data_IF_220742902957
#
_entry.id   IF_220742902957
#
_cell.length_a   1.000
_cell.length_b   1.000
_cell.length_c   1.000
_cell.angle_alpha   90.00
_cell.angle_beta   90.00
_cell.angle_gamma   90.00
#
_symmetry.space_group_name_H-M   'P 1'
#
loop_
_entity.id
_entity.type
_entity.pdbx_description
1 polymer ?
#
# COMPACT_ATOMS: atom_id res chain seq x y z
N UNK A 1 33.45 -10.44 -28.73
CA UNK A 1 32.99 -10.61 -27.53
C UNK A 1 31.59 -9.87 -27.36
N UNK A 2 30.98 -10.42 -27.75
CA UNK A 2 29.37 -9.70 -27.24
C UNK A 2 29.56 -10.16 -25.69
N UNK A 3 29.74 -9.88 -24.96
CA UNK A 3 29.47 -9.64 -23.46
C UNK A 3 27.78 -9.81 -23.14
N UNK A 4 26.84 -10.33 -23.24
CA UNK A 4 25.40 -10.58 -22.79
C UNK A 4 25.19 -9.74 -21.29
N UNK A 5 25.20 -8.50 -21.19
CA UNK A 5 24.80 -7.69 -20.55
C UNK A 5 22.93 -8.12 -20.22
N UNK A 6 23.08 -9.20 -19.31
CA UNK A 6 21.72 -9.56 -18.98
C UNK A 6 21.53 -8.24 -18.18
N UNK A 7 20.25 -7.47 -18.29
CA UNK A 7 19.11 -6.63 -18.31
C UNK A 7 18.74 -6.54 -16.90
N UNK A 8 20.33 -6.57 -15.78
CA UNK A 8 19.96 -7.07 -14.18
C UNK A 8 18.45 -5.82 -14.06
N UNK A 9 17.41 -6.80 -13.54
CA UNK A 9 16.21 -6.06 -13.08
C UNK A 9 16.35 -5.36 -12.08
N UNK A 10 15.91 -3.79 -11.77
CA UNK A 10 15.99 -2.75 -11.39
C UNK A 10 14.51 -3.45 -9.76
N UNK A 11 15.36 -3.07 -8.41
CA UNK A 11 14.65 -3.26 -7.42
C UNK A 11 14.61 -2.26 -6.54
N UNK A 12 13.42 -1.46 -6.32
CA UNK A 12 13.53 -0.53 -5.23
C UNK A 12 12.57 -0.69 -4.37
N UNK A 13 13.32 -0.22 -3.16
CA UNK A 13 12.85 -0.61 -1.83
C UNK A 13 11.52 1.10 -1.57
N UNK A 14 10.62 0.70 -1.45
CA UNK A 14 9.64 1.22 -1.17
C UNK A 14 8.81 1.21 -0.16
N UNK A 15 9.50 2.86 0.94
CA UNK A 15 9.08 2.71 2.27
C UNK A 15 7.49 3.64 2.33
N UNK A 16 6.61 3.22 2.63
CA UNK A 16 5.45 3.57 2.63
C UNK A 16 4.39 3.32 3.87
N UNK A 17 4.81 4.68 5.13
CA UNK A 17 4.69 4.55 5.89
C UNK A 17 3.17 4.75 6.51
N UNK A 18 2.57 4.84 5.33
CA UNK A 18 0.89 4.98 5.85
C UNK A 18 0.05 4.30 6.95
N UNK A 19 -0.06 5.43 7.56
CA UNK A 19 -1.52 4.67 8.88
C UNK A 19 -2.70 5.08 9.23
N UNK A 20 -3.12 5.88 8.02
CA UNK A 20 -4.01 6.33 8.08
C UNK A 20 -5.53 4.85 7.83
N UNK A 21 -5.04 4.21 7.44
CA UNK A 21 -5.77 3.39 6.77
C UNK A 21 -6.23 2.38 7.89
N UNK A 22 -5.42 2.56 8.83
CA UNK A 22 -5.48 1.25 10.44
C UNK A 22 -6.37 1.60 10.90
N UNK A 23 -6.94 2.88 11.01
CA UNK A 23 -7.83 3.10 12.40
C UNK A 23 -7.87 2.64 13.64
N UNK A 24 -6.12 2.95 13.93
CA UNK A 24 -5.62 1.97 15.45
C UNK A 24 -6.07 2.35 16.48
N UNK A 25 -6.65 3.72 16.85
CA UNK A 25 -7.42 4.45 17.73
C UNK A 25 -8.90 3.18 17.77
N UNK A 26 -9.35 3.26 16.80
CA UNK A 26 -10.73 2.49 17.48
C UNK A 26 -10.25 1.12 17.84
N UNK A 27 -9.50 0.51 17.97
CA UNK A 27 -9.23 -1.09 18.26
C UNK A 27 -8.56 -0.30 20.22
N UNK A 28 -7.31 0.36 19.75
CA UNK A 28 -6.67 1.19 21.27
C UNK A 28 -7.81 1.98 22.12
N UNK A 29 -8.82 2.42 22.03
CA UNK A 29 -9.79 3.89 22.53
C UNK A 29 -9.08 4.31 23.92
N UNK A 30 -7.65 3.55 24.35
CA UNK A 30 -7.44 3.34 25.89
C UNK A 30 -6.12 3.83 25.64
N UNK A 31 -5.58 4.31 24.53
CA UNK A 31 -4.02 4.82 24.72
C UNK A 31 -4.47 5.84 23.21
N UNK A 32 -4.12 7.11 23.74
CA UNK A 32 -4.60 8.66 23.00
C UNK A 32 -3.71 8.15 21.67
N UNK A 33 -5.03 8.59 20.92
CA UNK A 33 -5.53 8.53 19.36
C UNK A 33 -3.72 8.83 18.87
N UNK A 34 -3.16 10.13 19.02
CA UNK A 34 -2.00 10.50 18.27
C UNK A 34 -0.82 9.14 19.00
N UNK A 35 -0.71 8.66 19.78
CA UNK A 35 0.43 7.93 20.46
C UNK A 35 -0.13 6.53 19.06
N UNK A 36 -0.96 5.78 19.27
CA UNK A 36 -1.90 4.56 18.88
C UNK A 36 -1.56 4.65 17.15
N UNK A 37 -2.33 5.67 17.02
CA UNK A 37 -2.41 5.63 15.00
C UNK A 37 -1.06 6.10 14.73
N UNK A 38 -0.13 6.02 15.18
CA UNK A 38 1.22 6.08 14.50
C UNK A 38 2.33 5.00 14.03
N UNK A 39 1.56 4.50 14.76
CA UNK A 39 2.32 2.94 15.41
C UNK A 39 3.04 2.51 13.73
N UNK A 40 2.02 2.06 12.96
CA UNK A 40 2.14 2.00 11.44
C UNK A 40 3.67 2.85 11.05
N UNK A 41 3.24 3.98 11.51
CA UNK A 41 4.54 4.88 10.42
C UNK A 41 6.09 4.64 11.16
N UNK A 42 5.97 4.49 12.41
CA UNK A 42 7.30 4.06 13.25
C UNK A 42 7.48 2.75 12.59
N UNK A 43 6.73 1.81 12.77
CA UNK A 43 7.19 0.56 12.34
C UNK A 43 7.60 0.23 10.80
N UNK A 44 7.50 0.81 10.22
CA UNK A 44 7.75 1.47 8.98
C UNK A 44 9.58 2.00 8.49
N UNK A 45 9.86 2.78 9.77
CA UNK A 45 10.98 3.32 9.88
C UNK A 45 12.25 2.42 10.50
N UNK A 46 11.39 1.66 11.69
CA UNK A 46 12.07 0.99 12.20
C UNK A 46 12.67 -0.37 11.26
N UNK A 47 11.40 -0.92 10.58
CA UNK A 47 11.50 -1.82 8.97
C UNK A 47 12.87 -1.05 8.31
N UNK A 48 12.87 -0.23 7.73
CA UNK A 48 13.65 0.30 6.80
C UNK A 48 15.04 0.01 7.27
N UNK A 49 15.28 0.86 9.10
CA UNK A 49 16.60 0.75 9.80
C UNK A 49 17.17 -0.77 9.79
N UNK A 50 16.54 -1.81 10.62
CA UNK A 50 16.58 -2.95 10.62
C UNK A 50 17.00 -4.04 9.37
N UNK A 51 16.21 -3.79 8.03
CA UNK A 51 16.44 -4.32 6.70
C UNK A 51 17.95 -4.22 6.43
N UNK A 52 18.52 -4.98 5.63
CA UNK A 52 19.96 -4.94 4.93
C UNK A 52 20.06 -4.13 3.80
N UNK A 53 21.15 -3.62 3.87
CA UNK A 53 21.41 -2.32 2.64
C UNK A 53 21.56 -3.49 1.83
N UNK A 54 21.10 -3.47 0.74
CA UNK A 54 21.99 -4.18 -0.42
C UNK A 54 21.97 -3.62 -1.66
N UNK A 55 21.98 -1.87 -1.41
CA UNK A 55 22.19 -1.04 -2.80
C UNK A 55 21.37 -0.94 -3.05
N UNK A 56 20.03 -1.13 -2.89
CA UNK A 56 18.98 -0.64 -3.86
C UNK A 56 18.47 0.52 -3.94
N UNK A 57 18.10 1.79 -5.10
CA UNK A 57 17.37 2.64 -4.24
C UNK A 57 16.08 2.52 -3.35
N UNK A 58 16.47 3.90 -2.39
CA UNK A 58 15.08 3.73 -1.81
C UNK A 58 14.20 4.79 -1.55
N UNK A 59 13.43 5.02 -1.83
CA UNK A 59 12.56 6.09 -1.97
C UNK A 59 11.18 5.86 -1.07
N UNK A 60 10.86 7.18 0.14
CA UNK A 60 9.94 7.18 0.95
C UNK A 60 8.52 7.71 0.08
N UNK A 61 7.31 7.22 0.57
CA UNK A 61 5.85 8.24 -0.02
C UNK A 61 6.17 9.27 1.57
N UNK A 62 5.70 10.53 0.68
CA UNK A 62 4.97 11.17 1.65
C UNK A 62 3.87 11.24 2.47
N UNK A 63 3.98 10.74 3.69
CA UNK A 63 2.58 10.73 4.61
C UNK A 63 2.62 11.60 5.59
N UNK A 64 1.21 12.30 5.81
CA UNK A 64 1.11 12.69 6.78
C UNK A 64 0.82 12.64 8.46
N UNK A 65 1.58 13.40 8.97
CA UNK A 65 0.99 13.03 10.56
C UNK A 65 0.33 13.90 11.57
N UNK A 66 -0.77 14.43 10.42
CA UNK A 66 -1.72 15.26 11.18
C UNK A 66 -2.95 14.34 11.90
N UNK A 67 -2.63 14.01 12.92
CA UNK A 67 -3.87 13.21 13.56
C UNK A 67 -5.31 14.02 13.33
N UNK A 68 -5.68 14.99 12.89
CA UNK A 68 -6.72 15.67 12.80
C UNK A 68 -7.38 15.60 11.71
N UNK A 69 -6.84 15.36 10.57
CA UNK A 69 -7.12 15.48 9.64
C UNK A 69 -7.36 14.01 8.63
N UNK A 70 -8.16 13.50 9.82
CA UNK A 70 -9.07 12.04 9.30
C UNK A 70 -10.86 12.16 9.17
N UNK A 71 -10.80 12.73 8.54
CA UNK A 71 -12.61 12.83 8.02
C UNK A 71 -12.80 11.62 7.37
N UNK A 72 -13.87 10.50 7.87
CA UNK A 72 -14.47 9.80 6.67
C UNK A 72 -15.38 10.61 5.83
N UNK A 73 -15.09 9.87 4.52
CA UNK A 73 -15.65 10.25 3.09
C UNK A 73 -15.96 9.04 2.46
N UNK A 74 -17.16 8.83 1.89
CA UNK A 74 -17.85 7.82 0.76
C UNK A 74 -17.10 6.40 0.92
N UNK A 75 -17.38 6.30 2.62
CA UNK A 75 -17.63 5.29 3.07
C UNK A 75 -15.64 4.44 3.72
N UNK A 76 -14.77 5.76 3.27
CA UNK A 76 -13.74 5.73 3.82
C UNK A 76 -12.79 6.34 5.05
N UNK A 77 -12.13 6.28 6.21
CA UNK A 77 -11.54 7.24 7.47
C UNK A 77 -10.45 7.64 6.58
N UNK A 78 -10.42 9.21 6.65
CA UNK A 78 -9.36 9.83 6.43
C UNK A 78 -9.30 9.59 4.58
N UNK A 79 -10.38 9.56 3.92
CA UNK A 79 -10.14 9.29 2.61
C UNK A 79 -9.64 10.28 1.80
N UNK A 80 -9.29 11.40 2.00
CA UNK A 80 -8.68 12.57 1.02
C UNK A 80 -7.11 12.51 1.31
N UNK A 81 -6.77 12.43 2.65
CA UNK A 81 -5.82 12.08 2.98
C UNK A 81 -4.83 11.15 1.83
N UNK A 82 -5.19 9.70 2.02
CA UNK A 82 -5.01 8.46 1.35
C UNK A 82 -5.18 8.67 0.09
N UNK A 83 -6.10 9.34 -0.41
CA UNK A 83 -6.12 9.85 -1.97
C UNK A 83 -4.72 10.42 -2.23
N UNK A 84 -4.68 11.86 -1.32
CA UNK A 84 -3.27 12.21 -1.67
C UNK A 84 -2.06 11.34 -1.86
N UNK A 85 -1.95 10.31 -0.38
CA UNK A 85 -0.72 9.80 -0.62
C UNK A 85 -0.80 8.34 -1.60
N UNK A 86 -1.85 7.95 -2.01
CA UNK A 86 -1.98 7.02 -2.92
C UNK A 86 -1.37 7.83 -4.54
N UNK A 87 -1.69 9.12 -5.11
CA UNK A 87 -1.29 10.15 -6.18
C UNK A 87 0.58 10.23 -5.78
N UNK A 88 0.85 10.74 -4.84
CA UNK A 88 2.36 10.47 -3.92
C UNK A 88 3.01 9.24 -4.50
N UNK A 89 2.22 8.11 -4.19
CA UNK A 89 2.68 6.72 -4.46
C UNK A 89 3.19 6.19 -5.97
N UNK A 90 1.88 6.80 -6.37
CA UNK A 90 2.25 6.47 -8.04
C UNK A 90 2.95 7.12 -8.80
N UNK A 91 3.27 8.50 -8.26
CA UNK A 91 4.16 9.24 -8.79
C UNK A 91 5.51 9.07 -8.74
N UNK A 92 5.87 8.44 -7.37
CA UNK A 92 7.62 8.09 -7.14
C UNK A 92 7.28 6.70 -7.82
N UNK A 93 6.41 5.68 -8.27
CA UNK A 93 6.50 4.95 -8.97
C UNK A 93 6.97 4.78 -10.76
N UNK A 94 5.84 6.06 -11.17
CA UNK A 94 6.08 6.62 -12.59
C UNK A 94 7.62 6.75 -12.82
N UNK A 95 7.80 7.69 -12.03
CA UNK A 95 9.52 8.40 -11.69
C UNK A 95 10.34 7.23 -11.54
N UNK A 96 10.21 6.12 -10.82
CA UNK A 96 11.64 5.04 -10.76
C UNK A 96 11.71 3.94 -11.67
N UNK A 97 10.41 3.62 -12.21
CA UNK A 97 9.94 2.24 -12.81
C UNK A 97 10.54 1.12 -12.65
N UNK A 98 10.39 1.00 -11.50
CA UNK A 98 11.30 -0.47 -11.33
C UNK A 98 10.32 -1.65 -11.88
N UNK A 99 11.81 -2.76 -11.75
CA UNK A 99 11.38 -4.00 -12.34
C UNK A 99 10.30 -4.43 -11.08
N UNK A 100 11.09 -4.47 -9.38
CA UNK A 100 10.27 -5.36 -8.89
C UNK A 100 10.31 -4.23 -7.59
N UNK A 101 9.82 -4.28 -6.53
CA UNK A 101 9.31 -3.50 -5.67
C UNK A 101 9.54 -4.35 -3.99
N UNK A 102 10.19 -3.77 -2.81
CA UNK A 102 9.97 -4.52 -1.87
C UNK A 102 9.50 -3.17 -0.66
N UNK A 103 8.19 -3.24 -0.44
CA UNK A 103 7.62 -2.49 -0.06
C UNK A 103 7.59 -2.60 1.67
N UNK A 104 7.92 -1.61 2.42
CA UNK A 104 7.87 -1.32 3.81
C UNK A 104 6.84 -0.50 4.61
N UNK A 105 6.04 -1.01 4.73
CA UNK A 105 4.95 -0.28 5.11
C UNK A 105 4.71 -0.35 7.20
N UNK A 106 3.88 0.42 7.43
CA UNK A 106 2.81 0.93 7.00
C UNK A 106 1.46 -0.04 6.93
N UNK A 107 -0.04 -0.30 6.90
CA UNK A 107 -1.21 -0.78 7.00
C UNK A 107 -1.41 -1.37 5.80
N UNK A 108 -2.09 -2.31 6.03
CA UNK A 108 -2.33 -3.47 4.63
C UNK A 108 -2.38 -2.45 3.34
N UNK A 109 -3.16 -1.45 3.59
CA UNK A 109 -3.37 -0.58 1.79
C UNK A 109 -2.27 -0.10 1.22
N UNK A 110 -1.25 -0.04 1.85
CA UNK A 110 0.48 -0.42 1.20
C UNK A 110 0.26 -0.53 0.17
N UNK A 111 0.07 -1.72 -0.07
CA UNK A 111 -0.06 -2.69 -1.12
C UNK A 111 -0.36 -2.42 -2.29
N UNK A 112 -1.72 -1.22 -2.30
CA UNK A 112 -2.75 -1.35 -3.17
C UNK A 112 -1.76 -1.07 -4.40
N UNK A 113 -0.93 0.48 -4.34
CA UNK A 113 -0.25 0.93 -5.34
C UNK A 113 0.87 0.38 -5.75
N UNK A 114 1.63 -0.41 -4.91
CA UNK A 114 2.59 -1.86 -6.11
C UNK A 114 2.41 -2.56 -5.88
N UNK A 115 1.15 -3.29 -5.96
CA UNK A 115 0.87 -4.07 -6.39
C UNK A 115 -0.24 -4.21 -7.82
N UNK A 116 -0.71 -2.87 -7.69
CA UNK A 116 -1.81 -2.25 -9.40
C UNK A 116 -0.40 -2.07 -10.01
N UNK A 117 0.56 -1.33 -9.89
CA UNK A 117 1.83 -1.11 -10.66
C UNK A 117 2.07 -2.50 -11.54
N UNK A 118 2.54 -3.38 -10.62
CA UNK A 118 3.38 -4.91 -11.05
C UNK A 118 2.17 -5.53 -11.88
N UNK A 119 1.15 -5.27 -11.36
CA UNK A 119 -0.22 -6.12 -12.47
C UNK A 119 -0.19 -5.68 -13.86
N UNK A 120 -0.25 -4.00 -13.55
CA UNK A 120 -0.08 -3.49 -15.45
C UNK A 120 1.04 -3.92 -15.78
N UNK A 121 2.52 -3.52 -15.35
CA UNK A 121 3.73 -4.06 -15.74
C UNK A 121 3.90 -5.12 -16.08
N UNK A 122 3.37 -5.79 -15.67
CA UNK A 122 3.50 -7.90 -15.83
C UNK A 122 1.56 -8.34 -15.88
N UNK A 123 1.05 -7.93 -17.01
CA UNK A 123 0.13 -8.00 -16.77
C UNK A 123 -0.62 -9.49 -16.81
N UNK A 124 -0.08 -10.50 -17.63
CA UNK A 124 -0.17 -11.80 -17.25
C UNK A 124 0.65 -12.67 -16.42
N UNK A 125 1.50 -12.42 -16.21
CA UNK A 125 2.38 -13.39 -14.94
C UNK A 125 2.72 -13.02 -13.71
N UNK A 126 1.51 -12.06 -13.12
CA UNK A 126 1.57 -11.53 -11.69
C UNK A 126 0.08 -12.21 -11.39
N UNK A 127 0.14 -13.30 -10.17
CA UNK A 127 -0.68 -13.43 -8.73
C UNK A 127 -0.31 -12.67 -7.74
N UNK A 128 -1.39 -12.63 -6.70
CA UNK A 128 -1.36 -12.11 -5.66
C UNK A 128 -1.55 -13.05 -4.54
N UNK A 129 -0.58 -13.47 -3.70
CA UNK A 129 -0.29 -14.41 -2.70
C UNK A 129 -0.39 -13.04 -1.03
N UNK A 130 -1.44 -13.15 -0.74
CA UNK A 130 -1.65 -12.35 0.34
C UNK A 130 -2.05 -13.19 1.88
N UNK A 131 -0.51 -12.99 2.63
CA UNK A 131 -0.81 -13.64 3.98
C UNK A 131 -1.11 -13.03 4.88
N UNK A 132 -1.70 -13.52 5.14
CA UNK A 132 -2.61 -12.27 6.22
C UNK A 132 -3.65 -13.41 7.06
N UNK A 133 -3.86 -12.65 8.66
CA UNK A 133 -5.30 -13.24 9.47
C UNK A 133 -6.69 -12.78 9.27
N UNK A 134 -6.43 -11.79 8.01
CA UNK A 134 -7.18 -11.20 7.52
C UNK A 134 -7.68 -11.25 6.11
N UNK A 135 -8.64 -11.80 5.31
CA UNK A 135 -8.61 -11.24 4.03
C UNK A 135 -8.77 -10.04 3.03
N UNK A 136 -8.89 -8.93 3.59
CA UNK A 136 -8.85 -7.46 3.81
C UNK A 136 -9.72 -7.31 2.04
N UNK A 137 -10.79 -7.80 2.20
CA UNK A 137 -11.60 -7.94 1.27
C UNK A 137 -13.04 -6.72 1.59
N UNK A 138 -13.35 -5.61 2.31
CA UNK A 138 -14.37 -4.83 2.67
C UNK A 138 -14.56 -3.82 1.71
N UNK A 139 -15.55 -3.38 1.22
CA UNK A 139 -15.68 -2.65 0.27
C UNK A 139 -16.25 -1.22 1.19
N UNK A 140 -16.25 0.02 0.58
CA UNK A 140 -16.66 1.85 1.37
C UNK A 140 -17.73 1.27 1.59
N UNK A 141 -18.75 0.66 1.86
CA UNK A 141 -20.30 1.17 1.85
C UNK A 141 -20.14 0.01 3.40
N UNK A 142 -19.52 -1.13 3.18
CA UNK A 142 -19.42 -1.77 4.80
C UNK A 142 -19.46 -0.81 5.53
N UNK A 143 -19.88 -1.47 6.84
CA UNK A 143 -19.69 -0.96 8.43
C UNK A 143 -18.43 -0.45 8.92
N UNK A 144 -17.17 -1.36 8.66
CA UNK A 144 -15.87 -0.86 9.10
C UNK A 144 -15.38 0.28 7.75
N UNK A 145 -14.55 1.13 8.29
CA UNK A 145 -14.07 2.36 7.52
C UNK A 145 -12.51 2.34 7.77
N UNK A 146 -12.35 1.45 8.05
CA UNK A 146 -10.61 1.16 7.71
C UNK A 146 -10.11 1.04 6.25
N UNK A 147 -9.47 1.35 5.51
CA UNK A 147 -9.09 1.65 4.05
C UNK A 147 -8.12 0.10 4.56
N UNK A 148 -7.29 -0.44 5.24
CA UNK A 148 -6.33 -1.24 5.28
C UNK A 148 -7.23 -2.48 4.80
N UNK A 149 -8.64 -2.52 5.73
CA UNK A 149 -9.41 -3.79 5.32
C UNK A 149 -9.94 -3.70 4.14
N UNK A 150 -10.05 -2.59 3.00
CA UNK A 150 -10.29 -2.61 1.72
C UNK A 150 -9.21 -2.86 0.41
N UNK A 151 -7.74 -3.92 1.41
CA UNK A 151 -6.62 -3.39 0.44
C UNK A 151 -6.68 -4.18 -1.23
N UNK A 152 -6.54 -5.98 -0.57
CA UNK A 152 -7.29 -6.61 -1.33
C UNK A 152 -7.94 -6.39 -2.63
N UNK A 153 -9.14 -6.08 -1.98
CA UNK A 153 -10.56 -5.48 -3.09
C UNK A 153 -9.83 -4.57 -3.91
N UNK A 154 -9.55 -3.51 -3.37
CA UNK A 154 -8.91 -2.63 -4.56
C UNK A 154 -8.03 -3.40 -5.40
N UNK A 155 -7.19 -4.17 -5.23
CA UNK A 155 -6.60 -4.88 -6.47
C UNK A 155 -7.50 -5.25 -7.04
N UNK A 156 -8.29 -5.82 -7.05
CA UNK A 156 -9.65 -6.47 -7.62
C UNK A 156 -10.44 -5.42 -8.65
N UNK A 157 -10.32 -3.89 -8.65
CA UNK A 157 -10.66 -3.43 -8.65
C UNK A 157 -12.24 -3.31 -8.44
N UNK A 158 -12.11 -3.28 -6.95
CA UNK A 158 -13.63 -3.10 -6.89
C UNK A 158 -13.18 -1.62 -5.71
N UNK A 159 -14.40 -0.54 -5.31
CA UNK A 159 -13.60 -0.01 -4.08
C UNK A 159 -14.45 1.48 -4.91
N UNK A 160 -13.82 2.29 -3.59
CA UNK A 160 -14.01 4.01 -4.46
C UNK A 160 -13.38 3.88 -5.72
N UNK A 161 -14.17 4.53 -6.89
CA UNK A 161 -14.11 5.22 -7.42
C UNK A 161 -12.96 5.88 -8.26
N UNK A 162 -13.01 7.09 -7.77
CA UNK A 162 -11.86 8.00 -7.69
C UNK A 162 -10.31 7.23 -7.42
N UNK A 163 -10.32 6.27 -6.20
CA UNK A 163 -9.10 6.15 -6.00
C UNK A 163 -8.55 4.85 -7.19
N UNK A 164 -10.00 3.88 -7.65
CA UNK A 164 -10.00 2.85 -8.53
C UNK A 164 -9.24 3.61 -9.83
N UNK A 165 -10.02 4.58 -10.43
CA UNK A 165 -9.45 5.53 -11.47
C UNK A 165 -8.04 6.03 -11.58
N UNK A 166 -7.12 6.20 -10.21
CA UNK A 166 -5.92 6.46 -10.25
C UNK A 166 -4.83 4.96 -10.65
N UNK A 167 -5.34 4.05 -9.70
CA UNK A 167 -4.60 2.99 -10.62
C UNK A 167 -4.15 1.86 -11.59
N UNK A 168 -3.21 1.92 -11.67
CA UNK A 168 -2.93 1.62 -13.06
C UNK A 168 -3.21 0.11 -13.35
N UNK A 169 -3.60 -0.85 -12.48
CA UNK A 169 -4.12 -1.83 -12.77
C UNK A 169 -4.54 -2.65 -11.71
N UNK A 170 -5.34 -3.90 -12.08
CA UNK A 170 -6.03 -5.04 -11.70
C UNK A 170 -5.84 -6.10 -11.88
N UNK A 171 -5.97 -6.89 -11.14
CA UNK A 171 -6.28 -8.06 -11.56
C UNK A 171 -7.85 -9.27 -11.12
N UNK A 172 -7.98 -10.17 -11.97
CA UNK A 172 -9.16 -11.13 -11.26
C UNK A 172 -8.78 -12.05 -10.31
N UNK A 173 -9.85 -12.52 -9.17
CA UNK A 173 -9.79 -13.06 -8.11
C UNK A 173 -9.41 -14.53 -8.68
N UNK A 174 -9.43 -15.11 -9.64
CA UNK A 174 -8.93 -16.34 -9.76
C UNK A 174 -7.14 -16.23 -9.65
N UNK A 175 -6.67 -15.04 -9.61
CA UNK A 175 -5.01 -14.93 -9.84
C UNK A 175 -4.96 -14.09 -8.23
N UNK A 176 -5.82 -14.39 -7.27
CA UNK A 176 -5.51 -14.21 -6.10
C UNK A 176 -5.73 -15.13 -4.71
N UNK A 177 -4.86 -15.40 -3.74
CA UNK A 177 -4.35 -16.69 -3.05
C UNK A 177 -4.34 -16.25 -1.11
N UNK A 178 -5.81 -16.34 -0.81
CA UNK A 178 -5.52 -15.99 0.55
C UNK A 178 -4.98 -17.08 1.55
N UNK A 179 -4.14 -17.11 2.69
CA UNK A 179 -3.24 -17.69 3.16
C UNK A 179 -3.12 -17.25 4.64
N UNK A 180 -3.79 -17.43 5.21
CA UNK A 180 -3.61 -17.10 7.18
C UNK A 180 -4.75 -17.36 7.93
#
# INVERSE_FOLDING_TARGET
NNVNMENKKSTLRFIYPQWQGGIVDHWMPDIPAEDSSRGYYLGAQLLNYLAPQTGQKTVEVPVSLDINDRATEKGISARSVILKQTRAALDLLKENHPDRIVTLGGECSVSVVPFTYLINRYPDDVAIVWIDAHPDINLPYDEYKGYHAMALTACLGMGDEEIMELLPGKTDASKALIVG
#
